data_IF_417793891006
#
_entry.id   IF_417793891006
#
_cell.length_a   1.000
_cell.length_b   1.000
_cell.length_c   1.000
_cell.angle_alpha   90.00
_cell.angle_beta   90.00
_cell.angle_gamma   90.00
#
_symmetry.space_group_name_H-M   'P 1'
#
loop_
_entity.id
_entity.type
_entity.pdbx_description
1 polymer ?
#
# COMPACT_ATOMS: atom_id res chain seq x y z
N UNK A 1 -0.96 9.09 5.28
CA UNK A 1 -1.67 8.45 4.76
C UNK A 1 -1.35 7.12 5.58
N UNK A 2 0.13 6.75 5.86
CA UNK A 2 0.52 5.44 6.27
C UNK A 2 -0.43 4.47 7.78
N UNK A 3 -0.69 3.52 7.27
CA UNK A 3 -1.65 2.80 8.77
C UNK A 3 -1.71 1.80 8.55
N UNK A 4 -1.43 0.76 9.40
CA UNK A 4 -1.09 -1.00 9.39
C UNK A 4 -2.50 -0.87 10.11
N UNK A 5 -3.41 -2.15 9.59
CA UNK A 5 -4.31 -2.53 10.52
C UNK A 5 -4.15 -3.73 12.13
N UNK A 6 -4.73 -3.45 12.29
CA UNK A 6 -4.44 -4.44 13.70
C UNK A 6 -5.46 -5.16 14.38
N UNK A 7 -5.39 -5.93 14.47
CA UNK A 7 -6.56 -7.34 14.59
C UNK A 7 -6.02 -7.85 15.96
N UNK A 8 -6.85 -7.76 17.52
CA UNK A 8 -6.54 -8.37 18.81
C UNK A 8 -5.06 -7.93 19.19
N UNK A 9 -4.63 -6.90 18.67
CA UNK A 9 -3.47 -5.99 19.41
C UNK A 9 -2.11 -6.62 18.38
N UNK A 10 -2.43 -7.53 17.38
CA UNK A 10 -1.27 -7.57 16.27
C UNK A 10 -1.52 -6.79 14.87
N UNK A 11 -0.04 -6.99 14.27
CA UNK A 11 -0.22 -5.94 13.27
C UNK A 11 1.00 -6.44 12.28
N UNK A 12 1.26 -5.71 11.14
CA UNK A 12 2.10 -6.90 10.08
C UNK A 12 2.16 -7.90 10.07
N UNK A 13 2.99 -8.51 9.52
CA UNK A 13 2.92 -9.97 9.04
C UNK A 13 1.84 -11.37 9.81
N UNK A 14 1.47 -10.94 10.69
CA UNK A 14 0.23 -11.38 11.87
C UNK A 14 -0.65 -11.08 11.35
N UNK A 15 -0.84 -10.01 10.51
CA UNK A 15 -2.12 -9.53 9.92
C UNK A 15 -1.94 -9.16 8.43
N UNK A 16 -2.76 -10.48 8.05
CA UNK A 16 -2.49 -9.99 6.24
C UNK A 16 -3.86 -10.09 5.29
N UNK A 17 -3.37 -8.79 4.78
CA UNK A 17 -4.33 -8.29 3.61
C UNK A 17 -4.17 -9.22 2.06
N UNK A 18 -5.59 -9.89 1.87
CA UNK A 18 -5.47 -10.41 0.55
C UNK A 18 -6.93 -9.64 0.01
N UNK A 19 -6.21 -9.92 -1.29
CA UNK A 19 -7.32 -9.14 -2.73
C UNK A 19 -8.03 -10.58 -3.15
N UNK A 20 -9.25 -10.94 -2.84
CA UNK A 20 -9.92 -11.74 -4.14
C UNK A 20 -9.68 -13.46 -3.30
N UNK A 21 -9.05 -13.05 -2.19
CA UNK A 21 -8.37 -14.77 -1.63
C UNK A 21 -6.86 -15.05 -1.68
N UNK A 22 -6.42 -14.08 -2.03
CA UNK A 22 -4.78 -14.21 -2.77
C UNK A 22 -3.92 -13.31 -1.70
N UNK A 23 -2.82 -13.32 -1.40
CA UNK A 23 -1.82 -11.97 -0.46
C UNK A 23 -2.17 -11.06 -1.42
N UNK A 24 -2.23 -10.06 -0.66
CA UNK A 24 -1.27 -8.73 -1.13
C UNK A 24 0.07 -8.55 -1.10
N UNK A 25 0.75 -8.49 -2.48
CA UNK A 25 2.36 -8.69 -2.82
C UNK A 25 2.91 -6.96 -2.26
N UNK A 26 2.84 -6.97 -1.27
CA UNK A 26 3.48 -5.29 -0.94
C UNK A 26 4.21 -5.38 0.10
N UNK A 27 4.99 -4.35 0.47
CA UNK A 27 6.16 -4.14 1.51
C UNK A 27 5.65 -3.64 2.51
N UNK A 28 4.30 -3.29 2.68
CA UNK A 28 3.49 -2.96 4.34
C UNK A 28 3.80 -4.00 5.57
N UNK A 29 4.03 -4.72 5.24
CA UNK A 29 4.78 -5.93 6.44
C UNK A 29 6.06 -5.63 6.94
N UNK A 30 6.67 -4.95 6.45
CA UNK A 30 8.32 -4.89 6.58
C UNK A 30 8.16 -3.38 7.30
N UNK A 31 7.36 -2.60 8.05
CA UNK A 31 7.55 -1.28 8.60
C UNK A 31 6.52 -0.70 8.41
N UNK A 32 5.98 0.36 9.66
CA UNK A 32 4.59 1.29 9.73
C UNK A 32 4.68 1.95 8.63
N UNK A 33 5.62 2.72 8.49
CA UNK A 33 5.83 3.81 7.74
C UNK A 33 5.31 3.44 6.16
N UNK A 34 5.11 2.14 5.90
CA UNK A 34 4.54 1.70 4.39
C UNK A 34 3.12 1.36 4.24
N UNK A 35 2.96 1.77 2.96
CA UNK A 35 1.35 2.03 2.87
C UNK A 35 0.77 0.32 2.06
N UNK A 36 -0.24 0.10 2.84
CA UNK A 36 -1.31 -0.96 1.55
C UNK A 36 -1.40 -0.83 0.84
N UNK A 37 -0.81 -1.36 -0.10
CA UNK A 37 -1.02 -1.16 -1.53
C UNK A 37 -2.51 -1.82 -2.04
N UNK A 38 -3.53 -1.39 -1.89
CA UNK A 38 -5.02 -1.84 -2.15
C UNK A 38 -5.53 -0.80 -2.68
N UNK A 39 -6.50 -1.05 -3.85
CA UNK A 39 -7.32 -0.31 -4.55
C UNK A 39 -8.71 -0.63 -3.92
N UNK A 40 -9.30 0.56 -2.85
CA UNK A 40 -10.71 0.21 -2.83
C UNK A 40 -11.83 0.87 -3.72
N UNK A 41 -11.61 1.00 -4.33
CA UNK A 41 -12.52 2.03 -5.49
C UNK A 41 -13.55 0.27 -5.93
N UNK A 42 -14.09 0.65 -6.17
CA UNK A 42 -15.55 -0.46 -6.52
C UNK A 42 -15.41 -1.93 -5.97
N UNK A 43 -14.94 -1.94 -4.50
CA UNK A 43 -14.89 -3.04 -3.90
C UNK A 43 -16.50 -3.29 -3.87
N UNK A 44 -16.73 -4.94 -3.31
CA UNK A 44 -17.72 -5.54 -3.09
C UNK A 44 -18.44 -5.54 -1.96
N UNK A 45 -17.10 -6.09 -0.92
CA UNK A 45 -17.09 -6.51 0.80
C UNK A 45 -15.70 -6.61 1.27
N UNK A 46 -15.19 -5.80 2.04
CA UNK A 46 -14.20 -6.32 2.93
C UNK A 46 -14.79 -7.50 3.65
N UNK A 47 -13.91 -8.48 4.06
CA UNK A 47 -13.87 -9.64 5.18
C UNK A 47 -13.10 -9.89 5.91
N UNK A 48 -13.54 -10.02 7.34
CA UNK A 48 -12.33 -9.97 8.27
C UNK A 48 -12.61 -11.38 9.02
N UNK A 49 -11.11 -12.32 8.57
CA UNK A 49 -11.63 -13.88 9.01
C UNK A 49 -10.25 -13.86 10.10
N UNK A 50 -10.84 -14.27 11.05
CA UNK A 50 -10.18 -14.67 12.17
C UNK A 50 -10.10 -16.35 13.14
N UNK A 51 -9.50 -16.90 13.27
CA UNK A 51 -9.13 -18.15 13.90
C UNK A 51 -8.91 -19.05 12.68
N UNK A 52 -9.18 -20.26 13.00
CA UNK A 52 -8.65 -21.37 12.35
C UNK A 52 -8.97 -21.22 10.75
N UNK A 53 -9.71 -20.72 10.23
CA UNK A 53 -10.13 -20.60 8.66
C UNK A 53 -9.61 -19.67 7.91
N UNK A 54 -8.93 -19.12 8.99
CA UNK A 54 -7.54 -17.67 7.65
C UNK A 54 -6.52 -18.96 7.24
N UNK A 55 -6.43 -20.39 7.70
CA UNK A 55 -5.28 -21.00 7.04
C UNK A 55 -5.69 -21.32 5.85
N UNK A 56 -6.66 -21.54 4.95
CA UNK A 56 -7.51 -21.85 4.15
C UNK A 56 -6.76 -20.59 3.05
N UNK A 57 -6.51 -19.69 3.36
CA UNK A 57 -5.66 -18.96 2.38
C UNK A 57 -4.68 -18.59 2.13
N UNK A 58 -4.25 -18.13 3.78
CA UNK A 58 -2.46 -18.03 4.06
C UNK A 58 -2.07 -18.71 5.48
N UNK A 59 -1.09 -18.63 5.14
CA UNK A 59 -0.06 -18.75 6.62
C UNK A 59 0.19 -18.36 7.26
N UNK A 60 0.61 -18.29 8.38
CA UNK A 60 1.78 -17.28 9.64
C UNK A 60 0.51 -16.14 9.93
N UNK A 61 -0.59 -16.41 9.71
CA UNK A 61 -2.11 -15.28 9.92
C UNK A 61 -2.17 -15.39 10.97
N UNK A 62 -1.76 -15.41 12.47
CA UNK A 62 -2.24 -15.76 13.67
C UNK A 62 -3.25 -14.62 14.14
N UNK A 63 -2.79 -13.60 13.80
CA UNK A 63 -3.76 -12.39 14.29
C UNK A 63 -5.33 -12.51 13.14
N UNK A 64 -5.21 -13.15 11.98
CA UNK A 64 -6.48 -12.68 10.83
C UNK A 64 -5.89 -12.56 9.23
N UNK A 65 -6.91 -12.34 8.66
CA UNK A 65 -6.39 -11.63 7.71
C UNK A 65 -7.85 -10.59 7.63
N UNK A 66 -7.52 -9.53 6.37
CA UNK A 66 -8.55 -8.71 5.69
C UNK A 66 -8.31 -9.09 4.46
N UNK A 67 -9.42 -9.74 3.83
CA UNK A 67 -9.97 -10.23 2.51
C UNK A 67 -11.01 -9.09 1.67
N UNK A 68 -10.25 -8.02 0.95
CA UNK A 68 -11.09 -7.29 0.09
C UNK A 68 -11.28 -7.78 -1.56
N UNK A 69 -12.95 -8.41 -1.40
CA UNK A 69 -13.03 -9.01 -2.52
C UNK A 69 -14.17 -7.77 -3.64
N UNK A 70 -13.18 -7.79 -4.67
CA UNK A 70 -14.16 -6.97 -6.12
C UNK A 70 -14.56 -8.20 -6.54
N UNK A 71 -15.23 -7.18 -7.69
CA UNK A 71 -15.94 -8.50 -9.00
C UNK A 71 -14.93 -8.09 -10.61
N UNK A 72 -14.13 -7.93 -10.80
CA UNK A 72 -13.39 -7.66 -11.62
C UNK A 72 -13.10 -8.50 -12.32
N UNK A 73 -13.41 -10.10 -11.93
CA UNK A 73 -13.97 -11.21 -12.59
C UNK A 73 -15.03 -12.00 -11.60
N UNK A 74 -15.94 -11.40 -12.26
CA UNK A 74 -17.64 -11.62 -12.09
C UNK A 74 -17.84 -13.27 -12.11
N UNK A 75 -18.34 -13.70 -10.67
CA UNK A 75 -18.86 -14.95 -10.53
C UNK A 75 -20.17 -15.03 -10.82
N UNK A 76 -20.68 -14.28 -11.41
CA UNK A 76 -22.43 -14.19 -11.64
C UNK A 76 -22.26 -12.81 -12.93
N UNK A 77 -23.52 -13.78 -13.27
CA UNK A 77 -23.67 -12.00 -14.89
C UNK A 77 -24.12 -10.92 -14.60
N UNK A 78 -23.44 -10.29 -14.78
CA UNK A 78 -24.32 -9.20 -15.07
C UNK A 78 -25.20 -8.59 -15.69
N UNK A 79 -26.49 -8.82 -15.49
CA UNK A 79 -27.94 -8.53 -15.38
C UNK A 79 -28.18 -7.16 -15.92
N UNK A 80 -27.31 -5.92 -15.26
CA UNK A 80 -27.42 -4.58 -16.23
C UNK A 80 -26.63 -3.73 -16.13
N UNK A 81 -25.79 -3.15 -17.31
CA UNK A 81 -24.86 -2.30 -17.61
C UNK A 81 -24.93 -1.68 -16.16
N UNK A 82 -23.74 -1.45 -15.57
CA UNK A 82 -23.33 -0.61 -14.89
C UNK A 82 -21.95 0.23 -15.38
N UNK A 83 -22.37 1.85 -15.19
CA UNK A 83 -21.30 2.99 -15.53
C UNK A 83 -21.43 3.48 -13.91
N UNK A 84 -20.05 3.87 -13.06
CA UNK A 84 -20.06 5.00 -12.08
C UNK A 84 -19.14 5.98 -12.20
N UNK A 85 -19.42 6.77 -12.24
CA UNK A 85 -18.28 8.25 -12.22
C UNK A 85 -18.47 8.45 -10.73
N UNK A 86 -17.52 9.22 -10.57
CA UNK A 86 -16.56 10.16 -9.06
C UNK A 86 -16.02 11.01 -9.12
N UNK A 87 -16.11 12.27 -8.57
CA UNK A 87 -15.40 12.99 -8.16
C UNK A 87 -15.45 13.75 -6.97
N UNK A 88 -14.25 13.63 -6.05
CA UNK A 88 -14.26 14.10 -4.35
C UNK A 88 -12.91 15.02 -4.45
N UNK A 89 -13.57 16.20 -3.41
CA UNK A 89 -12.13 16.77 -2.80
C UNK A 89 -12.47 16.90 -1.80
N UNK A 90 -11.21 16.96 -0.75
CA UNK A 90 -10.71 16.93 0.39
C UNK A 90 -10.23 18.75 0.78
N UNK A 91 -10.36 19.35 1.59
CA UNK A 91 -10.17 20.56 1.88
C UNK A 91 -9.00 20.31 2.83
N UNK A 92 -8.88 19.65 3.81
CA UNK A 92 -7.74 19.62 4.45
C UNK A 92 -6.42 19.00 3.70
N UNK A 93 -6.09 18.45 2.83
CA UNK A 93 -5.10 18.33 2.18
C UNK A 93 -5.35 18.36 0.80
N UNK A 94 -5.72 19.30 0.22
CA UNK A 94 -6.25 20.33 -1.19
C UNK A 94 -6.06 19.09 -2.18
N UNK A 95 -6.57 18.06 -1.70
CA UNK A 95 -6.94 16.51 -2.42
C UNK A 95 -8.26 16.30 -3.45
N UNK A 96 -8.17 16.07 -4.24
CA UNK A 96 -8.75 15.41 -5.34
C UNK A 96 -8.70 13.56 -5.68
N UNK A 97 -9.89 13.01 -5.59
CA UNK A 97 -10.21 11.76 -6.45
C UNK A 97 -11.36 11.36 -7.17
N UNK A 98 -11.01 11.43 -8.33
CA UNK A 98 -12.00 10.66 -9.47
C UNK A 98 -11.47 9.43 -10.13
N UNK A 99 -12.87 8.97 -10.51
CA UNK A 99 -12.57 7.02 -10.84
C UNK A 99 -14.20 7.15 -11.88
N UNK A 100 -14.08 6.00 -13.05
CA UNK A 100 -14.55 5.70 -13.89
C UNK A 100 -15.10 4.17 -13.00
N UNK A 101 -15.93 3.29 -13.11
CA UNK A 101 -16.18 1.94 -13.30
C UNK A 101 -17.32 1.75 -14.35
N UNK A 102 -16.89 0.66 -15.09
CA UNK A 102 -17.97 0.12 -15.97
C UNK A 102 -18.09 -1.35 -16.03
N UNK A 103 -19.34 -1.88 -15.72
CA UNK A 103 -19.90 -3.50 -15.70
C UNK A 103 -20.32 -3.51 -17.00
N UNK A 104 -20.45 -4.77 -17.79
CA UNK A 104 -21.21 -5.16 -18.30
C UNK A 104 -21.20 -6.17 -18.97
N UNK A 105 -22.32 -7.14 -19.35
CA UNK A 105 -22.55 -8.32 -19.91
C UNK A 105 -22.88 -8.23 -21.19
N UNK A 106 -21.23 -8.68 -22.09
CA UNK A 106 -22.00 -8.58 -23.77
C UNK A 106 -21.52 -10.25 -24.22
N UNK A 107 -22.36 -10.60 -24.94
CA UNK A 107 -22.83 -11.80 -25.60
C UNK A 107 -22.31 -12.75 -24.84
N UNK A 108 -22.70 -12.92 -23.59
CA UNK A 108 -22.97 -13.85 -22.46
C UNK A 108 -21.10 -14.20 -21.29
N UNK A 109 -20.81 -12.70 -21.76
CA UNK A 109 -19.08 -12.78 -21.45
C UNK A 109 -19.54 -11.29 -20.40
N UNK A 110 -18.89 -11.63 -19.25
CA UNK A 110 -18.98 -9.73 -18.08
C UNK A 110 -17.66 -9.41 -18.53
N UNK A 111 -17.79 -7.80 -19.05
CA UNK A 111 -16.54 -7.16 -19.12
C UNK A 111 -16.54 -6.14 -18.02
N UNK A 112 -15.44 -5.86 -16.98
CA UNK A 112 -15.18 -5.31 -16.13
C UNK A 112 -14.57 -3.99 -16.29
N UNK A 113 -14.41 -3.04 -16.31
CA UNK A 113 -13.06 -2.22 -16.17
C UNK A 113 -13.16 -0.75 -14.99
N UNK A 114 -12.02 -0.67 -14.27
CA UNK A 114 -12.20 0.58 -13.25
C UNK A 114 -10.85 0.93 -13.96
N UNK A 115 -11.06 2.72 -13.63
CA UNK A 115 -9.99 3.63 -13.69
C UNK A 115 -10.31 4.12 -12.21
N UNK A 116 -8.64 4.62 -11.07
CA UNK A 116 -9.05 5.65 -10.05
C UNK A 116 -7.98 6.20 -10.00
N UNK A 117 -7.85 8.42 -10.41
CA UNK A 117 -6.55 8.98 -10.03
C UNK A 117 -7.18 9.90 -8.67
N UNK A 118 -6.33 9.33 -7.67
CA UNK A 118 -5.88 10.07 -6.74
C UNK A 118 -4.72 11.26 -6.39
N UNK A 119 -4.84 12.85 -6.07
CA UNK A 119 -3.74 13.40 -5.72
C UNK A 119 -3.97 14.33 -3.93
N UNK A 120 -3.45 13.84 -3.30
CA UNK A 120 -3.48 14.62 -1.81
C UNK A 120 -1.86 15.79 -1.92
N UNK A 121 -2.61 16.47 -1.17
CA UNK A 121 -1.38 17.36 -0.68
C UNK A 121 -1.01 17.24 0.27
N UNK A 122 0.30 17.90 1.64
CA UNK A 122 0.17 17.57 2.94
C UNK A 122 -1.23 17.71 3.89
N UNK A 123 -1.19 16.76 4.85
CA UNK A 123 -2.68 16.89 5.52
C UNK A 123 -2.23 18.15 6.68
N UNK A 124 -3.32 19.38 5.93
CA UNK A 124 -3.40 20.18 7.18
C UNK A 124 -3.90 19.79 8.65
N UNK A 125 -2.82 20.28 9.64
CA UNK A 125 -3.29 19.81 10.91
C UNK A 125 -3.32 21.84 12.10
N UNK A 126 -4.04 21.82 13.17
CA UNK A 126 -4.15 23.16 13.68
C UNK A 126 -2.14 23.31 14.59
N UNK A 127 -2.15 24.49 14.53
CA UNK A 127 -0.58 24.97 14.53
C UNK A 127 -0.88 24.42 16.23
N UNK A 128 0.21 23.81 16.63
CA UNK A 128 1.02 22.94 17.96
C UNK A 128 0.47 21.79 18.04
N UNK A 129 -0.15 21.03 17.05
CA UNK A 129 -0.35 19.69 17.16
C UNK A 129 0.75 18.95 16.71
N UNK A 130 1.76 19.10 16.59
CA UNK A 130 2.90 18.10 16.73
C UNK A 130 3.97 18.72 17.78
N UNK A 131 4.23 17.25 18.67
CA UNK A 131 4.93 17.39 19.43
C UNK A 131 6.46 17.18 19.67
N UNK A 132 7.30 18.20 19.43
CA UNK A 132 8.60 17.51 19.43
C UNK A 132 8.88 17.18 21.07
N UNK A 133 9.37 15.93 20.80
CA UNK A 133 9.76 15.31 22.18
C UNK A 133 11.04 16.52 22.37
N UNK A 134 11.28 17.28 23.60
CA UNK A 134 12.78 17.86 23.87
C UNK A 134 13.85 16.76 25.15
N UNK A 135 14.46 16.56 24.20
CA UNK A 135 15.37 15.46 24.89
C UNK A 135 16.27 16.93 26.10
N UNK A 136 16.20 17.38 26.80
CA UNK A 136 16.81 17.76 27.79
C UNK A 136 17.89 17.72 28.31
N UNK A 137 19.05 17.13 27.91
CA UNK A 137 20.11 17.17 28.94
C UNK A 137 20.25 18.77 29.44
N UNK A 138 19.91 18.84 30.84
CA UNK A 138 20.24 19.81 31.59
C UNK A 138 21.72 20.59 31.24
N UNK A 139 21.91 21.93 31.25
CA UNK A 139 22.41 23.00 30.94
C UNK A 139 23.41 23.53 29.86
N UNK A 140 22.96 24.33 29.95
CA UNK A 140 23.24 25.79 28.97
C UNK A 140 22.11 26.80 29.22
N UNK A 141 22.56 27.72 30.09
CA UNK A 141 21.95 29.05 29.76
C UNK A 141 22.43 30.18 28.96
N UNK A 142 21.75 30.46 28.11
CA UNK A 142 21.97 31.70 26.62
C UNK A 142 21.18 31.12 25.75
N UNK A 143 20.16 31.94 25.63
CA UNK A 143 19.16 32.17 24.50
C UNK A 143 19.31 31.89 23.02
N UNK A 144 19.14 31.05 23.02
CA UNK A 144 18.81 30.23 21.20
C UNK A 144 16.90 30.12 21.74
N UNK A 145 16.45 31.43 20.72
CA UNK A 145 14.82 31.40 20.27
C UNK A 145 14.77 30.29 19.28
N UNK A 146 13.86 29.34 20.39
CA UNK A 146 13.81 27.77 19.48
C UNK A 146 12.60 28.11 18.37
N UNK A 147 13.33 28.07 17.16
CA UNK A 147 12.69 28.69 16.37
C UNK A 147 11.64 27.21 15.84
N UNK A 148 10.68 26.98 16.56
CA UNK A 148 9.43 26.11 16.45
C UNK A 148 8.60 26.11 15.27
N UNK A 149 9.24 25.58 13.93
CA UNK A 149 8.41 26.05 12.62
C UNK A 149 7.08 25.12 13.13
N UNK A 150 6.11 26.21 13.42
CA UNK A 150 4.92 25.85 14.14
C UNK A 150 4.41 25.96 12.42
N UNK A 151 4.73 24.37 11.28
CA UNK A 151 4.06 24.03 10.38
C UNK A 151 2.10 23.87 10.40
N UNK A 152 1.48 24.22 9.57
CA UNK A 152 -0.03 24.44 9.88
C UNK A 152 -0.14 22.74 9.29
N UNK A 153 0.67 22.08 9.21
CA UNK A 153 -0.12 20.77 8.24
C UNK A 153 1.20 19.83 8.52
N UNK A 154 1.26 18.46 8.20
CA UNK A 154 2.28 17.25 8.35
C UNK A 154 3.13 17.38 7.20
N UNK A 155 4.52 17.58 7.32
CA UNK A 155 5.23 17.64 6.43
C UNK A 155 5.01 15.92 6.13
N UNK A 156 5.81 15.77 4.52
CA UNK A 156 5.68 14.59 3.93
C UNK A 156 4.35 13.49 4.26
N UNK A 157 3.05 14.07 4.15
CA UNK A 157 2.34 13.55 4.02
C UNK A 157 1.32 13.28 3.06
N UNK A 158 1.74 14.07 1.91
CA UNK A 158 0.95 13.57 1.01
C UNK A 158 1.08 12.52 -0.30
N UNK A 159 0.25 11.95 -1.10
CA UNK A 159 -0.28 10.92 -1.41
C UNK A 159 -0.64 10.78 -2.74
N UNK A 160 -0.39 10.54 -3.81
CA UNK A 160 -0.98 9.92 -5.13
C UNK A 160 -1.19 8.44 -5.68
N UNK A 161 -2.00 8.31 -5.99
CA UNK A 161 -2.11 6.99 -6.63
C UNK A 161 -2.78 6.85 -7.83
N UNK A 162 -2.32 6.14 -8.76
CA UNK A 162 -3.49 5.67 -10.15
C UNK A 162 -3.27 4.42 -9.88
N UNK A 163 -5.00 3.76 -10.14
CA UNK A 163 -5.03 2.55 -10.34
C UNK A 163 -5.66 2.45 -11.46
N UNK A 164 -5.47 1.08 -12.26
CA UNK A 164 -6.23 0.32 -13.73
C UNK A 164 -6.42 -0.56 -13.17
N UNK A 165 -7.58 -1.62 -13.96
CA UNK A 165 -8.04 -2.66 -13.63
C UNK A 165 -9.15 -2.96 -14.61
N UNK A 166 -9.08 -4.20 -15.50
CA UNK A 166 -9.62 -4.61 -16.45
C UNK A 166 -9.56 -6.38 -16.07
N UNK A 167 -11.37 -6.58 -16.28
CA UNK A 167 -11.39 -8.06 -16.24
C UNK A 167 -12.16 -8.27 -17.33
N UNK A 168 -12.40 -9.95 -17.42
CA UNK A 168 -13.37 -10.29 -18.30
C UNK A 168 -13.40 -11.93 -17.51
N UNK A 169 -15.02 -12.06 -17.79
CA UNK A 169 -15.25 -14.03 -17.34
C UNK A 169 -16.68 -14.24 -18.14
N UNK A 170 -16.67 -15.41 -18.05
CA UNK A 170 -17.88 -16.09 -18.42
C UNK A 170 -18.45 -17.10 -17.44
N UNK A 171 -19.71 -17.31 -17.07
CA UNK A 171 -20.41 -17.51 -15.97
C UNK A 171 -21.13 -18.41 -16.73
N UNK A 172 -21.76 -20.18 -16.21
CA UNK A 172 -22.51 -20.92 -16.65
C UNK A 172 -22.92 -21.87 -15.96
N UNK A 173 -23.76 -22.60 -16.05
CA UNK A 173 -24.30 -23.97 -14.95
C UNK A 173 -22.83 -24.48 -14.67
N UNK A 174 -22.05 -25.16 -15.15
CA UNK A 174 -20.46 -25.81 -14.97
C UNK A 174 -19.70 -24.48 -13.84
N UNK A 175 -19.80 -23.62 -13.74
CA UNK A 175 -19.31 -22.70 -13.14
C UNK A 175 -18.90 -21.03 -13.60
N UNK A 176 -18.15 -21.05 -12.49
CA UNK A 176 -17.42 -19.67 -13.73
C UNK A 176 -15.56 -19.51 -14.12
N UNK A 177 -14.91 -18.86 -15.22
CA UNK A 177 -13.68 -19.03 -15.48
C UNK A 177 -13.72 -17.38 -15.86
N UNK A 178 -12.45 -16.61 -15.40
CA UNK A 178 -12.35 -15.31 -16.13
C UNK A 178 -10.91 -14.85 -15.59
N UNK A 179 -10.49 -13.76 -16.34
CA UNK A 179 -9.28 -13.14 -16.29
C UNK A 179 -9.69 -11.56 -15.81
N UNK A 180 -8.18 -10.73 -14.94
CA UNK A 180 -8.01 -9.87 -15.23
C UNK A 180 -6.31 -9.19 -15.10
N UNK A 181 -6.46 -8.08 -15.65
CA UNK A 181 -5.17 -7.41 -15.24
C UNK A 181 -5.12 -5.76 -14.18
N UNK A 182 -4.39 -5.90 -13.27
CA UNK A 182 -4.44 -4.85 -12.44
C UNK A 182 -2.92 -3.93 -12.53
N UNK A 183 -3.23 -2.88 -12.69
CA UNK A 183 -2.05 -2.23 -12.34
C UNK A 183 -2.62 -0.87 -11.51
N UNK A 184 -1.30 -0.84 -10.28
CA UNK A 184 -1.14 0.20 -9.05
C UNK A 184 0.04 0.74 -9.51
N UNK A 185 -0.29 2.40 -9.58
CA UNK A 185 1.17 3.41 -8.97
C UNK A 185 0.76 4.36 -7.88
N UNK A 186 1.29 4.36 -6.99
CA UNK A 186 1.91 5.76 -6.28
C UNK A 186 2.84 6.47 -5.79
N UNK A 187 2.73 7.30 -5.73
CA UNK A 187 3.96 8.28 -4.60
C UNK A 187 3.06 8.61 -3.39
N UNK A 188 4.05 8.68 -2.13
CA UNK A 188 3.72 8.94 -0.97
C UNK A 188 4.90 9.33 -0.08
N UNK A 189 4.80 10.50 0.59
CA UNK A 189 6.04 11.16 1.77
C UNK A 189 5.89 10.35 2.72
N UNK A 190 6.81 9.98 3.08
CA UNK A 190 6.74 9.36 4.50
C UNK A 190 7.30 10.39 5.89
N UNK A 191 6.14 10.74 6.79
CA UNK A 191 6.44 12.16 7.57
C UNK A 191 7.26 11.68 9.12
N UNK A 192 7.80 12.55 9.24
CA UNK A 192 8.60 11.92 10.97
C UNK A 192 10.00 11.38 10.72
N UNK A 193 10.61 11.67 9.60
CA UNK A 193 12.13 10.55 8.93
C UNK A 193 13.07 10.95 9.02
N UNK A 194 13.06 12.75 9.26
CA UNK A 194 13.99 13.35 9.11
C UNK A 194 14.95 13.38 10.19
N UNK A 195 14.48 13.37 11.71
CA UNK A 195 15.10 13.77 12.59
C UNK A 195 16.34 13.03 13.24
N UNK A 196 16.20 11.70 12.94
CA UNK A 196 17.35 10.45 13.06
C UNK A 196 19.23 10.78 12.75
N UNK A 197 18.84 12.09 12.09
CA UNK A 197 20.43 12.34 11.36
C UNK A 197 21.67 13.16 12.34
N UNK A 198 20.72 13.50 13.37
CA UNK A 198 21.53 14.42 14.24
C UNK A 198 22.71 14.23 15.34
N UNK A 199 23.22 13.01 15.73
CA UNK A 199 24.25 12.81 16.93
C UNK A 199 24.98 11.78 16.62
N UNK A 200 25.70 11.71 15.88
CA UNK A 200 26.97 10.56 15.49
C UNK A 200 28.51 11.39 15.03
N UNK A 201 28.20 12.91 15.66
CA UNK A 201 29.73 13.56 15.86
C UNK A 201 30.19 14.16 17.33
N UNK A 202 30.34 12.87 18.03
CA UNK A 202 30.78 12.94 19.02
C UNK A 202 32.79 13.32 19.15
N UNK A 203 32.99 13.88 19.53
CA UNK A 203 34.50 14.33 20.04
C UNK A 203 35.61 13.91 19.30
N UNK A 204 36.32 15.17 18.94
CA UNK A 204 37.80 15.31 19.49
C UNK A 204 38.68 16.83 18.50
N UNK A 205 37.86 17.49 18.54
CA UNK A 205 39.19 18.82 18.86
C UNK A 205 39.16 19.96 19.22
N UNK A 206 39.69 20.23 20.65
CA UNK A 206 39.70 21.41 21.18
C UNK A 206 40.80 22.27 20.09
N UNK A 207 40.73 23.79 20.67
CA UNK A 207 40.89 25.31 20.50
C UNK A 207 40.53 25.94 19.35
N UNK A 208 40.39 27.09 19.47
CA UNK A 208 40.40 28.62 18.88
C UNK A 208 40.21 28.66 17.54
N UNK A 209 39.24 29.22 17.02
CA UNK A 209 38.74 30.39 16.04
C UNK A 209 37.34 31.06 16.68
N UNK A 210 38.02 32.65 16.79
CA UNK A 210 36.51 33.88 16.71
C UNK A 210 37.14 33.55 15.35
N UNK A 211 35.52 33.51 14.70
CA UNK A 211 35.05 34.22 13.04
C UNK A 211 33.44 34.56 13.24
N UNK A 212 32.96 35.83 13.15
CA UNK A 212 31.80 35.82 12.93
C UNK A 212 31.51 35.84 11.32
N UNK A 213 30.89 34.64 11.05
CA UNK A 213 29.91 34.42 9.86
C UNK A 213 28.37 33.54 10.64
N UNK A 214 27.61 34.86 10.47
CA UNK A 214 25.69 33.64 11.04
C UNK A 214 25.53 34.58 9.05
N UNK A 215 25.60 33.40 8.53
CA UNK A 215 24.50 32.40 8.21
C UNK A 215 23.68 31.96 8.50
N UNK A 216 22.42 31.98 8.30
CA UNK A 216 21.54 31.33 9.21
C UNK A 216 21.03 30.50 7.68
N UNK A 217 21.68 29.55 7.72
CA UNK A 217 21.65 28.43 6.75
C UNK A 217 20.08 27.62 7.14
N UNK A 218 18.93 28.49 6.32
CA UNK A 218 17.50 27.10 6.13
C UNK A 218 17.70 25.61 5.93
N UNK A 219 17.42 24.89 6.86
CA UNK A 219 17.68 23.75 6.30
C UNK A 219 16.41 23.36 5.93
N UNK A 220 16.03 23.24 5.08
CA UNK A 220 15.20 23.05 4.30
C UNK A 220 14.98 21.41 4.66
N UNK A 221 14.01 20.84 5.37
CA UNK A 221 13.68 19.44 5.40
C UNK A 221 13.43 18.39 3.88
N UNK A 222 14.17 17.38 3.98
CA UNK A 222 14.81 16.95 2.91
C UNK A 222 13.46 15.96 2.78
N UNK A 223 12.76 16.04 1.81
CA UNK A 223 11.85 15.01 1.56
C UNK A 223 12.23 14.12 1.25
N UNK A 224 11.48 12.77 1.98
CA UNK A 224 11.72 11.13 2.04
C UNK A 224 10.42 10.66 1.31
N UNK A 225 10.67 10.24 0.40
CA UNK A 225 9.39 9.29 -0.42
C UNK A 225 9.38 8.65 -0.90
N UNK A 226 8.35 7.52 -1.39
CA UNK A 226 8.14 6.04 -1.71
C UNK A 226 7.21 5.99 -2.87
N UNK A 227 7.85 5.84 -4.00
CA UNK A 227 7.07 5.10 -5.47
C UNK A 227 6.72 4.07 -5.56
N UNK A 228 5.68 3.30 -6.22
CA UNK A 228 5.25 2.26 -5.98
C UNK A 228 4.76 1.69 -7.48
N UNK A 229 5.29 0.73 -8.25
CA UNK A 229 4.38 0.45 -9.22
C UNK A 229 4.25 -1.13 -9.06
N UNK A 230 3.04 -1.55 -9.24
CA UNK A 230 2.50 -3.08 -9.19
C UNK A 230 1.82 -3.58 -10.13
N UNK A 231 2.36 -4.57 -10.79
CA UNK A 231 1.42 -4.95 -11.83
C UNK A 231 0.76 -6.63 -11.80
N UNK A 232 -0.11 -7.03 -11.92
CA UNK A 232 -1.04 -8.43 -11.82
C UNK A 232 -1.72 -8.52 -12.87
N UNK A 233 -1.62 -10.04 -13.28
CA UNK A 233 -2.30 -10.73 -14.12
C UNK A 233 -2.84 -11.98 -13.16
N UNK A 234 -4.06 -12.45 -12.82
CA UNK A 234 -4.97 -13.40 -12.52
C UNK A 234 -6.28 -13.79 -13.47
N UNK A 235 -5.94 -14.75 -12.99
CA UNK A 235 -7.04 -15.75 -13.76
C UNK A 235 -7.58 -16.66 -12.50
N UNK A 236 -9.13 -16.87 -12.35
CA UNK A 236 -9.61 -17.20 -11.65
C UNK A 236 -10.98 -17.90 -11.95
N UNK A 237 -11.29 -18.74 -11.43
CA UNK A 237 -12.57 -19.69 -11.68
C UNK A 237 -13.07 -20.67 -10.68
N UNK A 238 -14.13 -21.23 -10.84
CA UNK A 238 -15.28 -22.05 -9.64
C UNK A 238 -15.70 -23.25 -11.14
N UNK A 239 -15.14 -24.45 -10.82
CA UNK A 239 -16.12 -25.37 -11.40
C UNK A 239 -16.83 -26.73 -10.87
N UNK A 240 -18.29 -26.82 -10.71
CA UNK A 240 -18.88 -27.28 -10.38
C UNK A 240 -18.79 -29.09 -10.99
N UNK A 241 -18.23 -30.03 -9.84
CA UNK A 241 -17.63 -31.32 -10.64
C UNK A 241 -18.72 -32.00 -10.46
N UNK A 242 -19.93 -31.86 -9.31
CA UNK A 242 -21.30 -32.79 -8.69
C UNK A 242 -21.06 -33.75 -8.39
N UNK A 243 -19.38 -34.69 -8.21
CA UNK A 243 -19.02 -35.95 -7.42
C UNK A 243 -19.58 -36.02 -6.33
N UNK A 244 -19.29 -37.49 -6.36
CA UNK A 244 -19.60 -37.87 -4.45
C UNK A 244 -18.88 -37.31 -3.59
N UNK A 245 -17.54 -37.61 -4.05
CA UNK A 245 -16.42 -36.81 -2.68
C UNK A 245 -16.13 -35.56 -3.22
N UNK A 246 -16.13 -34.76 -4.57
CA UNK A 246 -15.72 -33.49 -4.84
C UNK A 246 -16.73 -33.06 -5.55
N UNK A 247 -17.66 -31.67 -4.70
CA UNK A 247 -18.82 -31.01 -5.58
C UNK A 247 -18.18 -29.57 -6.00
N UNK A 248 -17.15 -29.34 -5.73
CA UNK A 248 -17.13 -28.00 -6.26
C UNK A 248 -15.12 -27.85 -6.26
N UNK A 249 -14.67 -27.35 -7.53
CA UNK A 249 -13.05 -26.74 -6.87
C UNK A 249 -13.12 -25.30 -7.56
N UNK A 250 -12.55 -24.40 -6.51
CA UNK A 250 -12.20 -22.99 -6.98
C UNK A 250 -10.72 -23.12 -7.46
N UNK A 251 -10.36 -22.34 -7.85
CA UNK A 251 -8.91 -22.38 -8.93
C UNK A 251 -8.56 -20.48 -8.92
N UNK A 252 -7.10 -20.51 -8.29
CA UNK A 252 -6.76 -19.34 -8.66
C UNK A 252 -5.40 -19.37 -9.55
N UNK A 253 -4.70 -18.71 -10.58
CA UNK A 253 -3.52 -18.19 -10.35
C UNK A 253 -3.24 -16.76 -10.93
N UNK A 254 -2.21 -16.18 -10.16
CA UNK A 254 -1.92 -15.08 -10.40
C UNK A 254 -0.40 -14.54 -10.51
N UNK A 255 0.11 -13.96 -11.38
CA UNK A 255 1.54 -13.20 -11.66
C UNK A 255 1.25 -11.98 -10.90
N UNK A 256 2.08 -11.55 -9.92
CA UNK A 256 2.55 -10.38 -9.88
C UNK A 256 3.56 -9.72 -9.60
N UNK A 257 3.79 -8.70 -10.34
CA UNK A 257 5.14 -7.88 -10.49
C UNK A 257 5.14 -6.15 -8.97
N UNK A 258 6.15 -6.22 -8.49
CA UNK A 258 6.07 -5.22 -7.60
C UNK A 258 7.27 -4.56 -7.20
N UNK A 259 7.25 -3.30 -7.45
CA UNK A 259 8.88 -2.36 -7.02
C UNK A 259 8.17 -1.54 -6.16
N UNK A 260 8.82 -1.13 -5.48
CA UNK A 260 8.71 0.14 -4.15
C UNK A 260 9.81 0.68 -4.67
N UNK A 261 10.59 1.96 -4.25
CA UNK A 261 11.36 2.95 -4.62
C UNK A 261 11.59 3.89 -3.65
N UNK A 262 12.28 3.77 -2.77
CA UNK A 262 12.36 4.95 -1.45
C UNK A 262 13.44 5.75 -1.70
N UNK A 263 13.34 6.95 -1.81
CA UNK A 263 14.19 7.88 -2.08
C UNK A 263 14.45 9.58 -1.68
N UNK A 264 15.24 10.10 -1.24
CA UNK A 264 15.21 11.08 -0.54
C UNK A 264 15.12 12.70 -2.16
N UNK A 265 14.61 13.53 -2.03
CA UNK A 265 14.17 14.63 -2.90
C UNK A 265 14.99 15.76 -2.22
N UNK A 266 16.58 15.12 -3.65
CA UNK A 266 17.31 16.18 -3.54
C UNK A 266 16.57 17.62 -4.27
N UNK A 267 16.95 18.92 -3.91
CA UNK A 267 16.87 20.03 -4.18
C UNK A 267 17.75 20.42 -5.68
N UNK A 268 17.30 20.76 -6.48
CA UNK A 268 18.01 21.19 -7.74
C UNK A 268 17.71 22.82 -7.22
N UNK A 269 19.20 23.13 -6.79
CA UNK A 269 19.44 24.59 -6.49
C UNK A 269 20.79 24.49 -5.69
N UNK A 270 22.03 23.69 -6.08
CA UNK A 270 23.36 24.19 -5.68
C UNK A 270 23.85 25.04 -7.33
N UNK A 271 24.42 25.93 -7.25
CA UNK A 271 25.18 26.70 -8.12
C UNK A 271 26.51 26.00 -8.02
N UNK A 272 26.81 25.73 -8.80
CA UNK A 272 28.06 24.83 -9.13
C UNK A 272 29.25 25.86 -7.59
N UNK A 273 29.28 25.10 -6.63
CA UNK A 273 30.77 25.37 -5.88
C UNK A 273 32.35 24.37 -5.84
N UNK A 274 32.63 24.62 -6.52
CA UNK A 274 34.25 23.70 -6.78
C UNK A 274 34.95 23.65 -5.52
N UNK A 275 34.12 23.12 -4.27
CA UNK A 275 34.84 22.58 -3.29
C UNK A 275 34.39 20.40 -3.45
N UNK A 276 35.64 19.88 -3.15
CA UNK A 276 35.45 18.72 -3.56
C UNK A 276 35.31 18.24 -1.62
N UNK A 277 33.97 18.08 -1.36
CA UNK A 277 33.33 17.66 -0.49
C UNK A 277 32.35 16.47 -0.65
N UNK A 278 32.93 15.40 -0.59
CA UNK A 278 31.98 14.21 -0.76
C UNK A 278 30.70 14.23 -0.21
N UNK A 279 29.57 14.70 -0.74
CA UNK A 279 28.20 14.52 -0.54
C UNK A 279 28.21 13.23 -0.99
N UNK A 280 27.84 12.26 0.71
CA UNK A 280 27.66 11.23 0.21
C UNK A 280 25.96 11.17 -0.28
N UNK A 281 25.79 10.67 -1.58
CA UNK A 281 24.60 10.80 -2.86
C UNK A 281 23.77 9.44 -1.92
N UNK A 282 22.94 9.53 -1.68
CA UNK A 282 21.93 8.56 -1.05
C UNK A 282 21.01 7.99 -1.80
N UNK A 283 21.66 6.94 -2.31
CA UNK A 283 21.17 6.22 -3.73
C UNK A 283 19.97 5.11 -3.23
N UNK A 284 18.57 5.53 -3.81
CA UNK A 284 17.69 4.71 -3.84
C UNK A 284 17.50 3.52 -3.09
N UNK A 285 16.98 2.98 -2.04
CA UNK A 285 16.65 2.02 -2.05
C UNK A 285 15.21 1.34 -2.80
N UNK A 286 15.77 0.13 -3.09
CA UNK A 286 14.22 -0.80 -4.29
C UNK A 286 13.98 -2.10 -3.19
N UNK A 287 12.78 -1.95 -3.03
CA UNK A 287 12.03 -3.50 -2.70
C UNK A 287 11.27 -4.53 -4.00
N UNK A 288 11.71 -5.61 -4.12
CA UNK A 288 11.36 -6.12 -5.59
C UNK A 288 10.29 -7.66 -4.40
N UNK A 289 9.31 -7.44 -5.39
CA UNK A 289 8.62 -9.07 -5.13
C UNK A 289 8.27 -9.03 -6.35
N UNK A 290 8.84 -10.09 -7.09
CA UNK A 290 7.94 -10.95 -8.01
C UNK A 290 7.28 -12.44 -7.73
N UNK A 291 6.01 -12.48 -7.60
CA UNK A 291 5.31 -13.98 -7.23
C UNK A 291 4.21 -14.21 -8.13
N UNK A 292 4.61 -15.72 -8.47
CA UNK A 292 3.86 -16.78 -9.30
C UNK A 292 2.96 -17.54 -7.89
N UNK A 293 1.55 -17.32 -8.09
CA UNK A 293 1.18 -17.87 -7.29
C UNK A 293 -0.19 -18.98 -8.26
N UNK A 294 -0.43 -20.25 -7.46
CA UNK A 294 -1.46 -21.31 -7.52
C UNK A 294 -2.19 -21.70 -6.20
N UNK A 295 -3.56 -21.54 -6.20
CA UNK A 295 -4.48 -21.83 -5.53
C UNK A 295 -5.54 -22.47 -6.12
N UNK A 296 -5.59 -23.54 -5.04
CA UNK A 296 -7.24 -24.57 -4.97
C UNK A 296 -7.59 -24.72 -3.84
N UNK A 297 -9.04 -24.49 -4.07
CA UNK A 297 -9.90 -25.04 -2.97
C UNK A 297 -10.73 -26.31 -3.33
N UNK A 298 -10.74 -27.45 -2.98
CA UNK A 298 -11.40 -28.47 -2.90
C UNK A 298 -12.82 -28.23 -2.16
N UNK A 299 -14.27 -28.45 -2.38
CA UNK A 299 -15.00 -28.43 -1.83
C UNK A 299 -15.34 -29.86 -1.55
N UNK A 300 -15.42 -30.53 -0.63
CA UNK A 300 -15.21 -32.53 -0.12
C UNK A 300 -16.87 -32.28 0.82
N UNK A 301 -17.68 -31.34 1.03
CA UNK A 301 -18.93 -31.17 1.65
C UNK A 301 -19.58 -31.94 1.39
N UNK A 302 -20.55 -32.53 2.60
CA UNK A 302 -21.94 -33.94 2.54
C UNK A 302 -23.03 -32.88 3.23
N UNK A 303 -24.05 -33.60 3.01
CA UNK A 303 -25.33 -33.52 4.21
C UNK A 303 -25.11 -33.45 5.35
N UNK A 304 -24.07 -33.82 6.00
CA UNK A 304 -23.75 -33.90 7.47
C UNK A 304 -22.27 -32.64 7.58
N UNK A 305 -22.04 -32.83 6.91
CA UNK A 305 -20.21 -32.19 7.39
C UNK A 305 -20.11 -31.31 6.59
N UNK A 306 -19.35 -30.35 6.74
CA UNK A 306 -18.86 -28.88 5.27
C UNK A 306 -17.06 -29.43 5.92
N UNK A 307 -16.60 -29.67 4.95
CA UNK A 307 -14.99 -30.14 4.43
C UNK A 307 -14.65 -29.38 3.69
N UNK A 308 -13.79 -28.76 3.59
CA UNK A 308 -12.53 -27.97 2.58
C UNK A 308 -11.07 -28.64 2.74
N UNK A 309 -10.43 -28.43 1.41
CA UNK A 309 -9.38 -29.27 1.14
C UNK A 309 -8.51 -28.11 0.53
N UNK A 310 -7.39 -26.92 0.84
CA UNK A 310 -6.54 -26.18 0.07
C UNK A 310 -5.30 -26.63 0.27
N UNK A 311 -4.56 -26.30 -1.05
CA UNK A 311 -3.26 -26.15 -2.01
C UNK A 311 -3.02 -24.35 -2.20
N UNK A 312 -1.99 -23.88 -1.68
CA UNK A 312 -1.58 -22.89 -2.22
C UNK A 312 -0.10 -23.33 -2.43
N UNK A 313 0.32 -22.91 -3.58
CA UNK A 313 1.96 -22.76 -3.70
C UNK A 313 2.05 -21.55 -4.14
N UNK A 314 3.63 -21.03 -4.13
CA UNK A 314 3.91 -19.42 -3.83
C UNK A 314 5.49 -19.62 -4.60
N UNK A 315 5.95 -19.05 -5.78
CA UNK A 315 7.07 -19.47 -6.36
C UNK A 315 7.34 -17.46 -6.20
N UNK A 316 8.94 -17.21 -5.19
CA UNK A 316 8.79 -15.92 -5.21
C UNK A 316 10.58 -15.71 -5.32
#
# INVERSE_FOLDING_TARGET
>A
AVGQPIIRGMSGPRVKILKNGMVNRDVSGLGVDHLNDVDLNDIQQIEIVKGPSSLLYANGTIGGIINVVDDCIAAMNFEIPEVKIGYETQSVNDGSSEFVNLKRNINGFNVNFGYKNTEFGNYDIPNGAILHEEEHEEDHEEGHEEHEENLGYVNNSDFAVEATKFGISKVGDWGYVGLSVDSLKSVYGIPFHGDEHGDEHADEHGDDHDDEHGDEEEHEEERIFSTTDSESFTIKGSYNINGNFVKKVDYTYRDTDYVLTEAHAEEEGHEEHEDEEEHEEHTPTNFLNSATEYGAIFDLSNDSLTQKLSFNFVEE
#
